data_IF_506669754065
#
_entry.id   IF_506669754065
#
_cell.length_a   1.000
_cell.length_b   1.000
_cell.length_c   1.000
_cell.angle_alpha   90.00
_cell.angle_beta   90.00
_cell.angle_gamma   90.00
#
_symmetry.space_group_name_H-M   'P 1'
#
loop_
_entity.id
_entity.type
_entity.pdbx_description
1 polymer ?
#
# COMPACT_ATOMS: atom_id res chain seq x y z
N UNK A 1 -15.17 -12.72 53.14
CA UNK A 1 -14.31 -12.12 52.40
C UNK A 1 -12.83 -12.62 51.23
N UNK A 2 -13.10 -13.83 50.82
CA UNK A 2 -11.99 -14.58 49.68
C UNK A 2 -12.70 -14.39 48.23
N UNK A 3 -14.04 -14.27 48.27
CA UNK A 3 -14.31 -14.35 46.77
C UNK A 3 -14.33 -13.59 45.48
N UNK A 4 -13.91 -12.10 45.96
CA UNK A 4 -13.33 -11.44 44.87
C UNK A 4 -11.90 -11.22 44.23
N UNK A 5 -10.83 -11.61 44.59
CA UNK A 5 -9.89 -12.09 44.43
C UNK A 5 -9.58 -12.76 43.01
N UNK A 6 -10.18 -13.50 42.64
CA UNK A 6 -10.47 -14.50 41.57
C UNK A 6 -10.83 -13.66 40.28
N UNK A 7 -11.81 -12.77 40.41
CA UNK A 7 -11.99 -12.09 39.59
C UNK A 7 -11.46 -10.87 38.39
N UNK A 8 -10.28 -10.11 39.23
CA UNK A 8 -9.32 -9.41 39.03
C UNK A 8 -8.54 -10.13 37.65
N UNK A 9 -8.31 -11.42 38.25
CA UNK A 9 -7.04 -12.21 37.48
C UNK A 9 -7.61 -12.24 36.40
N UNK A 10 -9.06 -12.75 35.68
CA UNK A 10 -9.64 -13.51 34.43
C UNK A 10 -9.77 -11.95 33.50
N UNK A 11 -9.86 -10.98 33.62
CA UNK A 11 -10.01 -9.58 33.38
C UNK A 11 -8.78 -9.02 32.71
N UNK A 12 -7.53 -8.69 33.58
CA UNK A 12 -6.44 -8.30 33.27
C UNK A 12 -5.70 -9.26 32.04
N UNK A 13 -5.93 -10.70 32.33
CA UNK A 13 -5.57 -11.33 31.13
C UNK A 13 -6.15 -11.22 29.57
N UNK A 14 -7.42 -10.79 29.65
CA UNK A 14 -8.24 -10.56 28.46
C UNK A 14 -7.77 -9.45 27.51
N UNK A 15 -7.36 -8.31 28.79
CA UNK A 15 -7.04 -6.81 28.02
C UNK A 15 -5.60 -6.80 27.20
N UNK A 16 -4.80 -7.56 27.87
CA UNK A 16 -3.58 -7.87 27.57
C UNK A 16 -3.22 -9.06 26.11
N UNK A 17 -4.46 -9.51 25.64
CA UNK A 17 -4.34 -10.73 24.89
C UNK A 17 -5.17 -10.37 23.28
N UNK A 18 -5.11 -8.84 23.24
CA UNK A 18 -5.25 -8.04 21.82
C UNK A 18 -4.30 -7.08 21.21
N UNK A 19 -2.46 -7.82 21.92
CA UNK A 19 -2.26 -7.37 21.03
C UNK A 19 -0.84 -7.63 19.94
N UNK A 20 -1.00 -7.33 19.06
CA UNK A 20 0.08 -7.60 17.99
C UNK A 20 0.65 -6.72 17.31
N UNK A 21 1.24 -5.64 18.38
CA UNK A 21 2.21 -4.68 17.87
C UNK A 21 3.12 -4.91 18.69
N UNK A 22 4.42 -5.18 18.79
CA UNK A 22 5.29 -5.11 19.92
C UNK A 22 6.03 -3.67 19.52
N UNK A 23 5.46 -2.91 20.59
CA UNK A 23 6.31 -1.75 21.18
C UNK A 23 6.50 -1.73 22.36
N UNK A 24 7.84 -2.49 22.52
CA UNK A 24 8.78 -2.91 23.95
C UNK A 24 8.47 -1.28 24.84
N UNK A 25 7.42 -1.58 25.51
CA UNK A 25 6.46 -1.46 26.90
C UNK A 25 7.09 -2.71 27.44
N UNK A 26 8.09 -3.12 27.32
CA UNK A 26 9.21 -4.38 28.64
C UNK A 26 10.03 -3.37 29.49
N UNK A 27 9.56 -2.51 30.38
CA UNK A 27 9.66 -2.21 31.95
C UNK A 27 9.28 -3.88 32.69
N UNK A 28 10.14 -4.59 33.08
CA UNK A 28 9.78 -5.17 34.30
C UNK A 28 9.04 -5.67 34.59
N UNK A 29 7.80 -6.67 34.46
CA UNK A 29 7.11 -6.73 35.33
C UNK A 29 7.55 -7.48 36.30
N UNK A 30 8.22 -6.84 37.55
CA UNK A 30 9.06 -7.40 38.87
C UNK A 30 7.84 -8.08 39.31
N UNK A 31 7.77 -9.21 39.57
CA UNK A 31 6.55 -10.47 40.46
C UNK A 31 6.34 -9.62 41.78
N UNK A 32 5.56 -8.53 42.06
CA UNK A 32 4.96 -7.70 42.98
C UNK A 32 3.83 -7.50 42.53
N UNK A 33 2.85 -8.83 43.20
CA UNK A 33 1.17 -8.54 43.44
C UNK A 33 1.31 -7.14 44.20
N UNK A 34 1.40 -6.11 43.54
CA UNK A 34 1.28 -4.90 44.82
C UNK A 34 -0.44 -3.69 43.69
N UNK A 35 -0.98 -3.87 43.78
CA UNK A 35 -1.86 -3.24 43.14
C UNK A 35 -2.00 -1.66 43.22
N UNK A 36 -1.37 -1.28 42.10
CA UNK A 36 -0.81 0.34 42.19
C UNK A 36 -1.94 0.75 41.36
N UNK A 37 -2.66 2.36 42.09
CA UNK A 37 -3.51 2.95 41.55
C UNK A 37 -3.17 3.05 40.42
N UNK A 38 -3.98 3.17 39.46
CA UNK A 38 -3.70 3.46 37.94
C UNK A 38 -3.13 4.76 37.80
N UNK A 39 -3.41 6.20 38.22
CA UNK A 39 -3.08 7.39 38.29
C UNK A 39 -1.12 7.23 38.26
N UNK A 40 -0.95 6.71 39.07
CA UNK A 40 0.68 5.83 39.01
C UNK A 40 1.49 5.75 38.47
N UNK A 41 0.68 4.97 37.63
CA UNK A 41 1.34 4.68 36.14
C UNK A 41 0.75 4.59 34.85
N UNK A 42 0.11 5.58 34.83
CA UNK A 42 -0.43 6.44 33.33
C UNK A 42 -0.98 7.87 34.30
N UNK A 43 -0.06 8.28 33.46
CA UNK A 43 -0.51 9.95 33.34
C UNK A 43 -1.94 10.64 33.00
N UNK A 44 -2.49 11.39 33.61
CA UNK A 44 -3.81 11.84 33.03
C UNK A 44 -4.88 10.92 33.30
N UNK A 45 -4.49 9.72 33.81
CA UNK A 45 -5.50 8.68 34.30
C UNK A 45 -6.24 8.97 35.75
N UNK A 46 -7.87 8.41 35.42
CA UNK A 46 -8.40 8.35 36.49
C UNK A 46 -9.40 7.68 36.92
N UNK A 47 -9.71 7.15 38.34
CA UNK A 47 -10.79 6.42 38.68
C UNK A 47 -11.74 7.01 39.54
N UNK A 48 -12.91 6.60 39.46
CA UNK A 48 -13.99 6.86 40.04
C UNK A 48 -14.70 5.68 40.98
N UNK A 49 -15.43 5.45 42.04
CA UNK A 49 -15.90 4.76 42.34
C UNK A 49 -16.95 5.25 42.75
N UNK A 50 -18.45 4.91 42.63
CA UNK A 50 -19.77 5.32 43.16
C UNK A 50 -20.30 3.66 43.66
N UNK A 51 -20.25 4.13 44.96
CA UNK A 51 -20.77 3.10 46.04
C UNK A 51 -22.31 2.85 45.59
N UNK A 52 -22.92 4.03 45.56
CA UNK A 52 -24.37 4.10 45.41
C UNK A 52 -24.93 3.10 44.05
N UNK A 53 -24.15 3.38 43.25
CA UNK A 53 -24.46 2.71 41.69
C UNK A 53 -23.51 1.47 41.55
N UNK A 54 -22.92 1.27 42.53
CA UNK A 54 -22.30 0.17 42.21
C UNK A 54 -21.16 0.12 40.94
N UNK A 55 -20.20 1.31 40.98
CA UNK A 55 -20.35 1.50 39.36
C UNK A 55 -18.71 2.09 39.66
N UNK A 56 -17.86 1.88 38.78
CA UNK A 56 -16.63 2.23 38.72
C UNK A 56 -16.05 2.54 37.42
N UNK A 57 -16.03 3.78 37.72
CA UNK A 57 -15.66 4.42 36.21
C UNK A 57 -13.83 4.63 36.50
N UNK A 58 -14.06 4.46 34.58
CA UNK A 58 -12.05 4.70 34.53
C UNK A 58 -12.24 5.61 33.36
N UNK A 59 -11.00 6.30 33.77
CA UNK A 59 -11.10 7.30 32.14
C UNK A 59 -9.58 7.11 31.81
N UNK A 60 -8.80 6.97 30.99
CA UNK A 60 -7.63 6.52 30.05
C UNK A 60 -7.45 6.82 28.88
N UNK A 61 -6.36 7.90 29.15
CA UNK A 61 -6.01 8.59 27.54
C UNK A 61 -6.27 7.85 26.67
N UNK A 62 -6.65 8.34 25.48
CA UNK A 62 -6.98 7.32 24.43
C UNK A 62 -5.04 6.73 23.64
N UNK A 63 -4.38 7.39 23.77
CA UNK A 63 -2.99 6.99 23.57
C UNK A 63 -2.57 5.83 24.29
N UNK A 64 -2.83 5.56 25.34
CA UNK A 64 -2.68 4.07 26.04
C UNK A 64 -3.52 2.81 25.81
N UNK A 65 -4.76 3.21 25.21
CA UNK A 65 -5.56 1.89 24.72
C UNK A 65 -5.19 1.73 23.27
N UNK A 66 -5.28 0.14 23.05
CA UNK A 66 -4.78 -0.48 21.88
C UNK A 66 -6.26 -0.04 21.15
N UNK A 67 -6.15 0.49 20.07
CA UNK A 67 -7.14 1.43 19.22
C UNK A 67 -7.17 0.53 18.15
N UNK A 68 -9.03 -0.30 17.92
CA UNK A 68 -9.16 -0.50 16.67
C UNK A 68 -9.57 0.48 15.68
N UNK A 69 -8.90 0.97 14.42
CA UNK A 69 -9.24 1.97 13.60
C UNK A 69 -11.03 1.52 13.04
N UNK A 70 -11.48 2.48 13.31
CA UNK A 70 -12.85 2.78 12.34
C UNK A 70 -13.02 1.85 11.27
N UNK A 71 -14.20 0.81 11.40
CA UNK A 71 -14.31 -0.68 10.11
C UNK A 71 -13.33 -1.35 10.47
N UNK A 72 -12.27 -1.62 11.46
CA UNK A 72 -11.54 -2.70 11.97
C UNK A 72 -12.17 -4.18 11.68
N UNK A 73 -11.88 -4.98 11.22
CA UNK A 73 -12.64 -6.21 11.11
C UNK A 73 -11.20 -7.59 12.04
N UNK A 74 -11.37 -7.95 12.90
CA UNK A 74 -10.66 -9.10 13.81
C UNK A 74 -10.16 -10.07 12.43
N UNK A 75 -8.50 -10.25 12.09
CA UNK A 75 -8.62 -11.45 11.17
C UNK A 75 -8.88 -12.92 11.24
N UNK A 76 -9.57 -13.24 12.87
CA UNK A 76 -10.50 -14.61 13.16
C UNK A 76 -11.36 -14.21 12.38
N UNK A 77 -11.65 -13.65 11.95
CA UNK A 77 -13.53 -13.09 11.48
C UNK A 77 -13.31 -13.41 9.99
N UNK A 78 -12.12 -13.32 9.30
CA UNK A 78 -11.56 -13.29 7.77
C UNK A 78 -11.92 -15.05 7.45
N UNK A 79 -12.89 -15.23 6.13
CA UNK A 79 -13.14 -16.56 5.46
C UNK A 79 -12.05 -16.76 4.52
N UNK A 80 -11.32 -17.93 4.48
CA UNK A 80 -10.54 -17.99 3.15
C UNK A 80 -11.68 -18.60 1.89
N UNK A 81 -13.28 -18.55 1.80
CA UNK A 81 -14.12 -19.04 1.32
C UNK A 81 -13.87 -20.81 1.01
N UNK A 82 -14.64 -20.83 0.18
CA UNK A 82 -15.31 -22.36 -0.63
C UNK A 82 -14.20 -23.09 -1.24
N UNK A 83 -13.99 -23.79 -1.80
CA UNK A 83 -13.25 -24.90 -2.81
C UNK A 83 -14.48 -24.77 -3.53
N UNK A 84 -13.63 -24.37 -4.93
CA UNK A 84 -14.64 -24.17 -6.28
C UNK A 84 -13.69 -23.82 -7.56
N UNK A 85 -14.15 -24.40 -8.39
CA UNK A 85 -13.49 -23.92 -9.59
C UNK A 85 -14.34 -22.80 -10.15
N UNK A 86 -13.81 -21.91 -11.24
CA UNK A 86 -14.31 -20.49 -11.84
C UNK A 86 -13.75 -20.73 -13.04
N UNK A 87 -14.66 -20.10 -14.32
CA UNK A 87 -14.47 -19.69 -15.31
C UNK A 87 -14.89 -18.64 -16.11
N UNK A 88 -13.95 -17.73 -16.20
CA UNK A 88 -14.74 -16.89 -16.89
C UNK A 88 -14.46 -16.63 -18.16
N UNK A 89 -15.47 -16.62 -19.03
CA UNK A 89 -14.94 -16.60 -20.84
C UNK A 89 -15.52 -14.94 -21.67
N UNK A 90 -14.27 -14.89 -22.33
CA UNK A 90 -15.37 -13.53 -22.98
C UNK A 90 -14.87 -13.11 -24.86
N UNK A 91 -16.29 -13.58 -25.32
CA UNK A 91 -16.05 -14.14 -26.75
C UNK A 91 -16.54 -12.56 -27.44
N UNK A 92 -15.61 -12.12 -28.44
CA UNK A 92 -15.49 -10.99 -29.64
C UNK A 92 -15.71 -11.50 -30.93
N UNK A 93 -16.36 -10.87 -31.70
CA UNK A 93 -16.06 -11.50 -33.12
C UNK A 93 -16.52 -10.11 -33.86
N UNK A 94 -15.80 -9.21 -34.90
CA UNK A 94 -16.22 -8.47 -35.68
C UNK A 94 -16.04 -8.98 -37.09
N UNK A 95 -16.84 -8.44 -38.30
CA UNK A 95 -16.29 -8.90 -39.70
C UNK A 95 -16.43 -7.63 -40.51
N UNK A 96 -15.53 -7.20 -40.88
CA UNK A 96 -14.95 -5.97 -41.80
C UNK A 96 -14.93 -6.40 -43.50
N UNK A 97 -15.98 -5.69 -43.96
CA UNK A 97 -16.17 -5.88 -45.30
C UNK A 97 -15.29 -4.03 -46.24
N UNK A 98 -14.51 -4.30 -46.58
CA UNK A 98 -14.15 -3.11 -47.12
C UNK A 98 -14.49 -3.11 -48.90
N UNK A 99 -15.40 -2.01 -48.70
CA UNK A 99 -16.39 -1.54 -50.23
C UNK A 99 -15.13 -0.78 -50.78
N UNK A 100 -14.01 -0.39 -50.58
CA UNK A 100 -13.31 0.71 -51.29
C UNK A 100 -12.48 0.57 -52.56
N UNK A 101 -12.49 -0.90 -52.69
CA UNK A 101 -11.42 -1.74 -53.54
C UNK A 101 -12.21 -3.11 -53.79
N UNK A 102 -13.03 -3.39 -55.34
CA UNK A 102 -13.41 -4.46 -56.26
C UNK A 102 -12.85 -5.80 -55.85
N UNK A 103 -11.40 -5.54 -55.18
CA UNK A 103 -10.62 -6.40 -55.10
C UNK A 103 -10.18 -7.23 -53.62
N UNK A 104 -10.99 -6.24 -52.51
CA UNK A 104 -10.40 -6.26 -50.83
C UNK A 104 -12.03 -7.04 -50.75
N UNK A 105 -11.01 -8.43 -50.28
CA UNK A 105 -12.05 -9.71 -49.24
C UNK A 105 -12.72 -8.93 -48.25
N UNK A 106 -13.48 -9.87 -47.41
CA UNK A 106 -14.09 -10.31 -46.20
C UNK A 106 -12.87 -10.77 -45.15
N UNK A 107 -12.38 -9.56 -44.51
CA UNK A 107 -11.77 -9.84 -43.03
C UNK A 107 -12.83 -10.48 -41.86
N UNK A 108 -12.43 -11.43 -41.26
CA UNK A 108 -12.94 -11.59 -39.78
C UNK A 108 -11.78 -12.12 -39.58
N UNK A 109 -12.82 -11.21 -37.67
CA UNK A 109 -12.10 -11.62 -36.88
C UNK A 109 -12.55 -12.18 -35.63
N UNK A 110 -11.87 -13.23 -34.91
CA UNK A 110 -12.81 -13.54 -33.63
C UNK A 110 -11.51 -13.71 -32.44
N UNK A 111 -11.71 -13.57 -31.56
CA UNK A 111 -11.16 -13.25 -30.28
C UNK A 111 -11.98 -13.98 -29.04
N UNK A 112 -11.33 -14.95 -28.05
CA UNK A 112 -11.60 -15.53 -26.77
C UNK A 112 -10.83 -15.46 -26.06
N UNK A 113 -11.32 -14.58 -24.80
CA UNK A 113 -10.25 -14.46 -23.26
C UNK A 113 -10.95 -15.63 -22.79
N UNK A 114 -10.19 -16.86 -22.16
CA UNK A 114 -10.47 -17.24 -21.09
C UNK A 114 -9.70 -17.44 -19.94
N UNK A 115 -10.26 -16.85 -18.87
CA UNK A 115 -9.64 -16.86 -16.64
C UNK A 115 -10.59 -18.40 -16.55
N UNK A 116 -9.81 -18.73 -16.43
CA UNK A 116 -10.18 -20.39 -15.89
C UNK A 116 -9.20 -19.78 -13.97
N UNK A 117 -10.01 -20.80 -12.67
CA UNK A 117 -9.02 -20.09 -11.81
C UNK A 117 -9.55 -21.68 -10.81
N UNK A 118 -9.03 -22.37 -9.89
CA UNK A 118 -8.98 -22.57 -8.74
C UNK A 118 -9.51 -22.70 -7.48
N UNK A 119 -10.14 -22.62 -6.57
CA UNK A 119 -9.75 -22.00 -4.83
C UNK A 119 -9.72 -23.23 -4.23
N UNK A 120 -8.63 -23.49 -3.11
CA UNK A 120 -8.47 -24.34 -2.15
C UNK A 120 -8.04 -23.76 -1.22
N UNK A 121 -8.83 -23.82 -0.40
CA UNK A 121 -8.47 -23.21 0.99
C UNK A 121 -8.27 -21.80 0.78
N UNK A 122 -7.36 -21.37 1.44
CA UNK A 122 -6.03 -20.28 1.41
C UNK A 122 -5.43 -20.10 -0.07
N UNK A 123 -5.55 -21.05 -1.16
CA UNK A 123 -4.80 -21.14 -2.05
C UNK A 123 -6.09 -20.37 -3.52
N UNK A 124 -5.40 -19.47 -4.43
CA UNK A 124 -6.18 -19.24 -5.62
C UNK A 124 -5.57 -19.25 -6.77
N UNK A 125 -5.86 -19.89 -7.54
CA UNK A 125 -4.60 -20.35 -8.89
C UNK A 125 -5.69 -19.78 -9.54
N UNK A 126 -4.94 -19.18 -10.63
CA UNK A 126 -5.55 -18.68 -11.60
C UNK A 126 -4.86 -18.70 -12.99
N UNK A 127 -5.84 -19.03 -14.02
CA UNK A 127 -4.98 -19.03 -15.30
C UNK A 127 -5.55 -18.35 -16.44
N UNK A 128 -4.85 -17.36 -17.47
CA UNK A 128 -5.72 -16.69 -18.35
C UNK A 128 -4.84 -17.22 -19.78
N UNK A 129 -5.77 -17.38 -20.83
CA UNK A 129 -5.07 -18.14 -21.74
C UNK A 129 -6.07 -16.92 -22.87
N UNK A 130 -5.63 -16.96 -24.28
CA UNK A 130 -6.03 -16.06 -25.10
C UNK A 130 -6.55 -16.81 -26.45
N UNK A 131 -7.48 -16.94 -27.36
CA UNK A 131 -7.46 -17.97 -28.48
C UNK A 131 -8.02 -16.29 -28.95
N UNK A 132 -6.90 -16.46 -30.94
CA UNK A 132 -7.02 -15.31 -32.03
C UNK A 132 -7.65 -15.93 -33.16
N UNK A 133 -8.34 -15.49 -34.06
CA UNK A 133 -8.81 -16.15 -34.95
C UNK A 133 -8.37 -14.85 -36.10
N UNK A 134 -8.01 -14.73 -37.03
CA UNK A 134 -7.89 -13.74 -38.04
C UNK A 134 -7.59 -14.22 -39.62
N UNK A 135 -8.78 -14.08 -40.55
CA UNK A 135 -9.25 -14.06 -41.68
C UNK A 135 -8.29 -13.33 -42.79
N UNK A 136 -7.35 -14.14 -43.32
CA UNK A 136 -6.82 -12.91 -44.62
C UNK A 136 -6.97 -12.72 -45.85
N UNK A 137 -7.25 -11.73 -46.27
CA UNK A 137 -7.32 -11.15 -47.68
C UNK A 137 -6.53 -11.05 -48.44
N UNK A 138 -6.74 -12.04 -49.72
CA UNK A 138 -6.05 -12.03 -51.23
C UNK A 138 -5.33 -12.80 -51.26
N UNK A 139 -3.86 -12.66 -50.42
CA UNK A 139 -2.48 -13.14 -49.94
C UNK A 139 -2.11 -13.13 -48.84
N UNK A 140 -2.99 -12.86 -47.74
CA UNK A 140 -2.37 -13.64 -46.32
C UNK A 140 -3.39 -14.80 -45.75
N UNK A 141 -2.31 -15.46 -45.16
CA UNK A 141 -2.85 -16.85 -44.68
C UNK A 141 -3.93 -16.46 -43.03
N UNK A 142 -4.99 -17.23 -43.29
CA UNK A 142 -5.56 -17.30 -42.34
C UNK A 142 -4.74 -17.26 -40.96
N UNK A 143 -4.55 -16.74 -39.53
CA UNK A 143 -3.64 -16.91 -38.52
C UNK A 143 -5.00 -17.37 -37.30
N UNK A 144 -4.56 -18.62 -37.22
CA UNK A 144 -5.22 -19.30 -35.70
C UNK A 144 -4.53 -19.78 -35.23
N UNK A 145 -3.78 -18.97 -33.55
CA UNK A 145 -3.62 -18.95 -32.75
C UNK A 145 -3.88 -18.81 -31.02
N UNK A 146 -3.56 -19.97 -30.69
CA UNK A 146 -4.11 -20.17 -28.94
C UNK A 146 -2.75 -19.57 -27.93
N UNK A 147 -2.88 -18.81 -27.36
CA UNK A 147 -1.78 -17.60 -26.66
C UNK A 147 -1.90 -17.81 -25.19
N UNK A 148 -1.52 -18.74 -23.99
CA UNK A 148 -1.29 -18.68 -23.09
C UNK A 148 -0.72 -17.05 -22.62
N UNK A 149 -1.17 -16.44 -21.44
CA UNK A 149 -0.87 -14.98 -21.36
C UNK A 149 0.00 -15.42 -19.65
N UNK A 150 -0.64 -15.51 -18.42
CA UNK A 150 -0.22 -16.02 -17.39
C UNK A 150 -1.01 -17.20 -16.48
N UNK A 151 -0.04 -17.87 -15.65
CA UNK A 151 -0.69 -18.68 -14.34
C UNK A 151 0.17 -17.80 -13.18
N UNK A 152 -1.05 -18.04 -12.26
CA UNK A 152 -0.67 -17.57 -10.60
C UNK A 152 -1.30 -18.10 -9.65
N UNK A 153 -0.61 -18.62 -8.65
CA UNK A 153 -1.21 -19.27 -7.42
C UNK A 153 -0.48 -18.27 -6.56
N UNK A 154 -1.83 -17.61 -5.54
CA UNK A 154 -1.80 -16.50 -4.52
C UNK A 154 -2.20 -17.17 -3.38
N UNK A 155 -1.51 -16.74 -2.49
CA UNK A 155 -2.14 -16.99 -0.89
C UNK A 155 -1.89 -16.02 0.09
N UNK A 156 -2.73 -15.52 0.78
CA UNK A 156 -3.05 -14.05 2.11
C UNK A 156 -2.04 -14.85 2.84
N UNK A 157 -1.09 -14.15 3.74
CA UNK A 157 0.12 -14.30 4.49
C UNK A 157 -0.90 -13.41 6.05
N UNK A 158 -1.89 -14.04 6.34
CA UNK A 158 -2.50 -12.62 7.70
C UNK A 158 -1.29 -12.46 8.57
N UNK A 159 -0.60 -12.63 9.28
CA UNK A 159 0.56 -12.79 10.25
C UNK A 159 1.36 -11.58 9.64
N UNK A 160 1.62 -11.57 8.45
CA UNK A 160 2.42 -10.98 7.79
C UNK A 160 1.48 -9.28 7.29
N UNK A 161 0.75 -9.23 6.97
CA UNK A 161 -0.74 -8.81 6.25
C UNK A 161 0.13 -8.74 4.67
N UNK A 162 0.26 -9.68 4.18
CA UNK A 162 0.91 -9.76 3.13
C UNK A 162 0.49 -11.06 1.91
N UNK A 163 0.81 -10.52 1.11
CA UNK A 163 0.33 -11.47 -0.17
C UNK A 163 1.60 -12.51 -0.61
N UNK A 164 1.33 -13.70 -0.78
CA UNK A 164 2.29 -14.68 -1.41
C UNK A 164 1.74 -14.93 -3.10
N UNK A 165 2.72 -14.38 -4.02
CA UNK A 165 2.12 -14.69 -5.42
C UNK A 165 3.24 -15.66 -5.99
N UNK A 166 3.07 -16.73 -6.67
CA UNK A 166 3.75 -18.12 -7.25
C UNK A 166 3.64 -18.02 -8.55
N UNK A 167 4.47 -17.99 -9.72
CA UNK A 167 4.09 -18.27 -11.36
C UNK A 167 4.78 -16.97 -11.52
N UNK A 168 3.37 -16.54 -12.23
CA UNK A 168 3.65 -15.11 -12.97
C UNK A 168 2.85 -14.31 -12.39
N UNK A 169 3.51 -12.85 -12.25
CA UNK A 169 3.37 -11.72 -11.65
C UNK A 169 3.84 -10.47 -11.95
N UNK A 170 4.26 -9.41 -11.49
CA UNK A 170 4.47 -8.11 -12.10
C UNK A 170 5.05 -7.31 -10.56
N UNK A 171 5.84 -6.72 -10.69
CA UNK A 171 6.43 -5.88 -9.61
C UNK A 171 6.02 -4.18 -9.64
N UNK A 172 5.49 -4.03 -8.36
CA UNK A 172 4.34 -2.86 -8.18
C UNK A 172 5.22 -1.54 -8.85
N UNK A 173 5.82 -1.28 -9.42
CA UNK A 173 6.66 0.14 -9.97
C UNK A 173 6.52 1.28 -9.20
N UNK A 174 6.62 1.43 -8.28
CA UNK A 174 6.69 2.45 -7.12
C UNK A 174 8.51 3.22 -6.91
N UNK A 175 9.33 2.00 -6.76
CA UNK A 175 10.14 2.65 -6.88
C UNK A 175 11.16 2.53 -8.43
N UNK A 176 11.53 1.12 -8.25
CA UNK A 176 11.76 1.14 -10.60
C UNK A 176 10.65 0.52 -11.05
N UNK A 177 11.27 0.88 -12.14
CA UNK A 177 9.95 0.60 -13.60
C UNK A 177 9.61 -0.73 -13.27
N UNK A 178 8.27 -1.22 -13.40
CA UNK A 178 7.02 -2.45 -13.28
C UNK A 178 8.02 -3.56 -13.94
N UNK A 179 8.11 -4.43 -13.68
CA UNK A 179 8.67 -5.87 -14.43
C UNK A 179 7.59 -6.69 -14.11
N UNK A 180 7.21 -7.44 -15.27
CA UNK A 180 6.74 -9.05 -15.64
C UNK A 180 7.59 -9.81 -15.07
N UNK A 181 7.80 -10.87 -14.51
CA UNK A 181 7.95 -12.22 -14.46
C UNK A 181 7.34 -13.21 -14.21
N UNK A 182 8.27 -14.31 -13.82
CA UNK A 182 7.77 -15.48 -13.30
C UNK A 182 8.52 -16.51 -12.16
N UNK A 183 8.07 -16.03 -11.19
CA UNK A 183 9.02 -16.73 -9.72
C UNK A 183 8.05 -16.98 -8.09
N UNK A 184 8.23 -15.78 -7.12
CA UNK A 184 8.18 -15.77 -6.15
C UNK A 184 8.21 -14.14 -6.24
N UNK A 185 6.81 -13.29 -5.54
CA UNK A 185 6.67 -12.40 -4.64
C UNK A 185 5.77 -12.24 -3.38
N UNK A 186 6.38 -11.87 -2.68
CA UNK A 186 5.79 -11.25 -1.03
C UNK A 186 5.52 -10.05 -1.42
N UNK A 187 4.52 -9.68 -1.02
CA UNK A 187 4.47 -8.17 -0.75
C UNK A 187 3.25 -7.52 0.31
N UNK A 188 3.61 -6.89 1.37
CA UNK A 188 2.40 -6.40 1.79
C UNK A 188 1.11 -5.17 1.01
N UNK A 189 0.11 -6.07 1.77
CA UNK A 189 -1.16 -5.71 0.92
C UNK A 189 -2.26 -4.40 1.43
N UNK A 190 -2.01 -3.55 1.16
CA UNK A 190 -3.08 -2.39 2.05
C UNK A 190 -4.57 -2.79 1.93
N UNK A 191 -5.04 -4.08 1.24
CA UNK A 191 -6.59 -4.25 1.12
C UNK A 191 -6.77 -5.19 2.30
N UNK A 192 -5.60 -5.26 3.05
CA UNK A 192 -5.50 -6.11 4.65
C UNK A 192 -5.92 -5.23 5.82
N UNK A 193 -5.54 -3.89 5.66
CA UNK A 193 -5.76 -3.04 6.03
C UNK A 193 -7.30 -2.04 5.93
N UNK A 194 -8.09 -1.91 7.29
CA UNK A 194 -9.20 -1.15 7.07
C UNK A 194 -9.31 0.24 6.59
N UNK A 195 -10.48 0.50 5.64
CA UNK A 195 -10.45 1.57 4.67
C UNK A 195 -9.98 3.11 5.34
N UNK A 196 -10.69 2.87 6.55
CA UNK A 196 -9.89 4.75 6.81
C UNK A 196 -8.40 4.85 6.90
N UNK A 197 -7.34 3.48 6.89
CA UNK A 197 -6.16 3.34 6.59
C UNK A 197 -5.42 3.12 5.59
N UNK A 198 -6.40 3.20 4.13
CA UNK A 198 -5.97 3.02 3.21
C UNK A 198 -4.79 4.30 2.30
N UNK A 199 -3.92 4.07 2.14
CA UNK A 199 -3.34 5.94 1.54
C UNK A 199 -2.46 6.51 3.07
N UNK A 200 -1.92 7.72 2.70
CA UNK A 200 -1.30 8.33 3.19
C UNK A 200 -2.54 9.42 3.91
N UNK A 201 -2.49 9.94 4.95
CA UNK A 201 -3.10 10.66 5.49
C UNK A 201 -2.60 11.22 7.13
N UNK A 202 -2.42 12.27 7.21
CA UNK A 202 -1.43 13.14 8.33
C UNK A 202 -1.81 12.21 9.50
N UNK A 203 -1.57 11.99 10.12
CA UNK A 203 -1.75 11.96 11.82
C UNK A 203 -1.73 13.15 12.86
N UNK A 204 -2.92 12.91 13.19
CA UNK A 204 -3.21 14.00 14.24
C UNK A 204 -2.95 14.03 15.70
N UNK A 205 -1.90 14.63 16.32
CA UNK A 205 -1.92 14.46 17.53
C UNK A 205 -2.20 15.68 18.77
N UNK A 206 -2.43 15.17 19.74
CA UNK A 206 -3.34 16.19 20.45
C UNK A 206 -3.91 16.27 22.13
N UNK A 207 -4.23 17.18 22.95
CA UNK A 207 -4.32 17.09 24.10
C UNK A 207 -5.27 17.69 24.80
N UNK A 208 -6.87 16.93 25.14
CA UNK A 208 -7.45 16.88 25.94
C UNK A 208 -7.61 17.68 27.58
N UNK A 209 -7.83 18.53 27.66
CA UNK A 209 -8.32 19.26 29.28
C UNK A 209 -8.61 18.18 29.93
N UNK A 210 -10.02 18.01 29.27
CA UNK A 210 -11.12 17.40 30.16
C UNK A 210 -12.02 16.10 28.71
N UNK A 211 -13.15 15.77 29.03
CA UNK A 211 -13.65 15.07 27.88
C UNK A 211 -13.98 16.12 26.58
N UNK A 212 -13.48 15.26 26.01
CA UNK A 212 -13.69 16.55 24.52
C UNK A 212 -14.38 15.81 23.58
N UNK A 213 -14.77 16.63 22.66
CA UNK A 213 -15.50 16.16 21.02
C UNK A 213 -14.73 16.56 20.62
N UNK A 214 -13.89 15.79 19.73
CA UNK A 214 -13.07 15.87 18.39
C UNK A 214 -13.80 16.02 16.74
N UNK A 215 -13.66 16.78 16.06
CA UNK A 215 -14.65 16.88 15.19
C UNK A 215 -13.26 17.26 13.78
N UNK A 216 -13.16 16.87 13.06
CA UNK A 216 -12.42 17.01 11.51
C UNK A 216 -12.88 17.56 10.54
N UNK A 217 -12.59 18.63 10.12
CA UNK A 217 -13.33 19.54 8.75
C UNK A 217 -12.78 19.20 7.84
N UNK A 218 -13.05 18.89 6.39
CA UNK A 218 -12.09 18.92 5.07
C UNK A 218 -12.95 19.75 3.85
N UNK A 219 -12.23 20.45 3.54
CA UNK A 219 -13.61 21.30 2.44
C UNK A 219 -14.54 22.10 3.62
N UNK A 220 -14.63 22.26 4.40
CA UNK A 220 -16.05 22.57 5.00
C UNK A 220 -16.98 21.23 5.39
N UNK A 221 -16.73 20.32 5.22
CA UNK A 221 -17.32 19.12 5.57
C UNK A 221 -16.83 18.77 6.66
N UNK A 222 -17.92 18.33 7.53
CA UNK A 222 -17.24 17.36 8.80
C UNK A 222 -17.27 15.72 8.23
N UNK A 223 -15.95 15.38 8.19
CA UNK A 223 -14.76 13.64 7.82
C UNK A 223 -15.09 12.79 8.93
N UNK A 224 -14.79 13.32 9.92
CA UNK A 224 -14.36 12.69 11.08
C UNK A 224 -15.04 13.16 12.65
N UNK A 225 -15.77 12.89 13.42
CA UNK A 225 -15.93 12.85 14.63
C UNK A 225 -15.89 11.89 15.45
N UNK A 226 -15.35 12.54 16.89
CA UNK A 226 -15.30 11.58 17.99
C UNK A 226 -15.68 12.00 19.05
N UNK A 227 -15.65 11.49 20.48
CA UNK A 227 -15.59 11.77 21.90
C UNK A 227 -13.91 11.56 22.10
N UNK A 228 -13.14 11.94 22.97
CA UNK A 228 -11.84 11.62 23.25
C UNK A 228 -12.13 12.00 25.01
N UNK A 229 -11.32 10.90 25.85
CA UNK A 229 -11.05 10.77 27.22
C UNK A 229 -10.07 12.13 27.42
N UNK A 230 -9.77 12.93 28.42
CA UNK A 230 -8.86 13.83 29.06
C UNK A 230 -7.46 13.05 29.11
N UNK A 231 -6.22 13.76 28.34
CA UNK A 231 -5.22 13.36 28.29
C UNK A 231 -4.68 13.49 26.97
N UNK A 232 -4.00 12.92 26.13
CA UNK A 232 -3.34 12.91 24.64
C UNK A 232 -4.08 12.20 24.14
N UNK A 233 -4.33 12.28 23.07
CA UNK A 233 -4.84 11.88 21.95
C UNK A 233 -4.52 11.75 20.31
N UNK A 234 -4.67 10.59 19.60
CA UNK A 234 -3.88 10.57 18.50
C UNK A 234 -5.23 10.40 17.25
N UNK A 235 -4.87 10.51 15.90
CA UNK A 235 -6.28 10.32 15.39
C UNK A 235 -5.60 9.83 13.80
N UNK A 236 -5.34 8.40 13.90
CA UNK A 236 -5.00 7.60 12.63
C UNK A 236 -5.71 6.97 11.63
N UNK A 237 -6.83 7.25 11.73
CA UNK A 237 -7.92 6.48 11.05
C UNK A 237 -9.03 7.49 10.12
N UNK A 238 -8.29 8.32 9.41
CA UNK A 238 -9.39 9.52 8.45
C UNK A 238 -9.13 9.10 7.39
N UNK A 239 -9.79 8.86 6.77
CA UNK A 239 -9.78 8.46 5.10
C UNK A 239 -9.02 9.10 4.07
N UNK A 240 -7.99 8.82 3.00
CA UNK A 240 -6.84 9.32 2.52
C UNK A 240 -8.08 9.98 1.66
N UNK A 241 -7.58 11.54 1.09
CA UNK A 241 -8.86 12.13 0.07
C UNK A 241 -7.54 12.32 -0.87
N UNK A 242 -8.11 11.70 -1.89
CA UNK A 242 -6.97 11.10 -3.13
C UNK A 242 -6.39 12.93 -3.76
N UNK A 243 -7.11 14.05 -3.55
CA UNK A 243 -7.05 15.20 -3.92
C UNK A 243 -6.17 16.34 -2.72
N UNK A 244 -6.12 15.77 -1.43
CA UNK A 244 -5.70 16.38 -0.77
C UNK A 244 -6.26 17.43 0.10
N UNK A 245 -6.27 18.04 0.84
CA UNK A 245 -6.89 19.52 1.76
C UNK A 245 -7.09 19.55 3.15
N UNK A 246 -6.81 20.83 3.39
CA UNK A 246 -6.73 21.12 4.79
C UNK A 246 -7.40 20.00 5.51
N UNK A 247 -7.15 20.13 6.75
CA UNK A 247 -7.97 19.61 7.95
C UNK A 247 -8.02 20.25 8.99
N UNK A 248 -9.08 20.90 9.17
CA UNK A 248 -9.63 21.51 10.27
C UNK A 248 -9.52 20.73 11.17
N UNK A 249 -9.53 20.77 12.07
CA UNK A 249 -9.78 20.14 13.59
C UNK A 249 -10.17 20.92 14.92
N UNK A 250 -11.00 20.84 15.26
CA UNK A 250 -11.83 21.85 16.65
C UNK A 250 -12.23 20.49 17.58
N UNK A 251 -11.53 21.20 18.51
CA UNK A 251 -11.83 20.32 20.39
C UNK A 251 -12.62 20.92 20.69
N UNK A 252 -13.69 20.57 21.16
CA UNK A 252 -14.84 21.00 22.06
C UNK A 252 -14.54 20.43 23.12
N UNK A 253 -14.40 21.31 24.48
CA UNK A 253 -14.10 20.42 26.09
C UNK A 253 -15.29 20.60 26.45
N UNK A 254 -15.64 20.21 27.42
CA UNK A 254 -16.71 20.06 27.96
C UNK A 254 -16.97 21.33 28.74
N UNK A 255 -16.27 22.29 29.10
CA UNK A 255 -16.56 23.72 29.53
C UNK A 255 -16.96 24.71 28.35
N UNK A 256 -17.34 24.26 27.25
CA UNK A 256 -17.42 24.97 25.86
C UNK A 256 -16.33 25.83 25.18
N UNK A 257 -14.97 25.49 25.81
CA UNK A 257 -13.87 25.84 25.21
C UNK A 257 -13.40 25.35 23.50
N UNK A 258 -12.75 25.98 23.01
CA UNK A 258 -12.94 25.74 21.65
C UNK A 258 -11.60 25.49 21.05
N UNK A 259 -10.90 24.68 20.51
CA UNK A 259 -9.58 24.81 20.02
C UNK A 259 -9.34 24.66 18.36
N UNK A 260 -9.01 25.18 17.96
CA UNK A 260 -9.06 24.90 16.21
C UNK A 260 -7.53 24.77 16.01
N UNK A 261 -7.33 23.91 15.12
CA UNK A 261 -6.00 24.01 15.04
C UNK A 261 -6.12 23.67 12.88
N UNK A 262 -5.27 24.00 12.47
CA UNK A 262 -5.28 23.43 11.02
C UNK A 262 -4.06 22.62 10.67
N UNK A 263 -4.61 21.18 10.01
CA UNK A 263 -3.14 20.16 9.83
C UNK A 263 -3.47 20.14 8.12
N UNK A 264 -2.51 21.14 7.44
CA UNK A 264 -2.05 21.34 6.09
C UNK A 264 -2.16 19.66 5.93
N UNK A 265 -2.32 18.99 4.42
CA UNK A 265 -2.63 17.95 4.08
C UNK A 265 -2.50 17.62 2.05
N UNK A 266 -1.15 17.05 2.02
CA UNK A 266 -0.81 16.90 0.60
C UNK A 266 0.72 15.76 0.55
N UNK A 267 -0.24 15.07 -0.20
CA UNK A 267 0.04 13.41 -0.51
C UNK A 267 0.88 13.16 -2.23
N UNK A 268 2.06 12.64 -1.74
CA UNK A 268 2.53 12.04 -2.99
C UNK A 268 2.41 10.61 -2.88
N UNK A 269 3.00 10.24 -3.93
CA UNK A 269 2.20 8.03 -4.08
C UNK A 269 3.41 7.25 -3.34
N UNK A 270 4.47 7.68 -2.98
CA UNK A 270 6.10 7.26 -2.03
C UNK A 270 5.09 7.10 -0.60
N UNK A 271 4.09 8.20 -0.32
CA UNK A 271 4.14 8.91 1.18
C UNK A 271 3.59 7.61 1.73
N UNK A 272 3.74 7.55 3.32
CA UNK A 272 2.71 6.08 3.89
C UNK A 272 2.54 6.51 5.25
N UNK A 273 1.52 6.38 5.57
CA UNK A 273 0.90 6.70 6.95
C UNK A 273 1.90 6.65 8.08
N UNK A 274 2.60 7.27 9.39
CA UNK A 274 3.39 7.22 10.33
C UNK A 274 2.69 5.66 10.69
N UNK A 275 3.95 4.80 11.17
CA UNK A 275 4.04 3.45 11.63
C UNK A 275 3.82 2.40 10.30
N UNK A 276 3.37 2.89 9.22
CA UNK A 276 3.07 2.09 8.04
C UNK A 276 4.35 1.61 7.24
N UNK A 277 4.69 0.16 7.32
CA UNK A 277 5.59 0.07 6.29
C UNK A 277 4.64 -0.92 4.77
N UNK A 278 5.50 -0.38 4.27
CA UNK A 278 5.24 -0.93 2.82
C UNK A 278 6.41 -1.95 2.13
N UNK A 279 6.16 -3.09 1.69
CA UNK A 279 7.56 -3.66 1.04
C UNK A 279 7.02 -4.65 0.27
N UNK A 280 7.97 -5.05 -0.82
CA UNK A 280 7.94 -6.10 -1.44
C UNK A 280 9.46 -6.71 -2.23
N UNK A 281 8.91 -8.06 -2.20
CA UNK A 281 9.98 -9.11 -2.48
C UNK A 281 10.07 -9.50 -3.61
N UNK A 282 10.26 -9.45 -4.80
CA UNK A 282 10.49 -10.47 -5.76
C UNK A 282 11.84 -11.59 -6.25
N UNK A 283 11.73 -12.58 -7.01
CA UNK A 283 12.61 -13.10 -7.42
C UNK A 283 12.11 -13.92 -8.16
N UNK A 284 13.06 -13.95 -10.10
CA UNK A 284 12.35 -14.88 -10.82
C UNK A 284 13.32 -14.56 -12.04
N UNK A 285 12.47 -14.78 -13.06
CA UNK A 285 12.73 -14.87 -14.67
C UNK A 285 12.21 -13.79 -15.29
N UNK A 286 12.73 -12.66 -15.49
CA UNK A 286 12.02 -11.44 -16.30
C UNK A 286 11.47 -12.12 -17.63
N UNK A 287 10.37 -11.69 -17.75
CA UNK A 287 9.31 -11.86 -18.93
C UNK A 287 8.69 -10.53 -19.27
N UNK A 288 8.74 -10.41 -20.87
CA UNK A 288 8.69 -8.89 -21.32
C UNK A 288 7.64 -9.73 -22.44
N UNK A 289 7.81 -10.81 -23.03
CA UNK A 289 6.63 -11.38 -24.22
C UNK A 289 7.18 -10.89 -24.88
N UNK A 290 8.49 -10.12 -25.84
CA UNK A 290 8.90 -9.96 -26.97
C UNK A 290 10.32 -10.98 -26.82
N UNK A 291 10.49 -11.46 -28.23
CA UNK A 291 11.43 -12.32 -28.61
C UNK A 291 12.94 -11.41 -28.94
N UNK A 292 13.06 -10.21 -28.71
CA UNK A 292 14.10 -9.81 -28.81
C UNK A 292 14.63 -9.59 -27.61
N UNK A 293 13.88 -10.00 -26.45
CA UNK A 293 14.83 -9.49 -24.87
C UNK A 293 14.74 -11.31 -24.28
N UNK A 294 16.02 -11.24 -23.57
CA UNK A 294 16.18 -12.76 -23.10
C UNK A 294 15.26 -12.34 -21.68
N UNK A 295 15.14 -13.72 -20.53
CA UNK A 295 14.74 -14.07 -19.60
C UNK A 295 15.48 -14.30 -18.39
N UNK A 296 16.73 -13.02 -18.27
CA UNK A 296 17.58 -12.90 -16.98
C UNK A 296 16.75 -13.19 -15.84
N UNK A 297 17.52 -13.69 -14.68
CA UNK A 297 17.31 -13.81 -13.22
C UNK A 297 17.75 -12.94 -12.28
N UNK A 298 16.50 -12.43 -12.03
CA UNK A 298 16.68 -11.23 -11.08
C UNK A 298 15.92 -11.25 -9.51
N UNK A 299 16.40 -10.74 -8.33
CA UNK A 299 16.05 -10.09 -7.31
C UNK A 299 15.33 -8.52 -7.27
N UNK A 300 14.70 -8.43 -6.98
CA UNK A 300 14.01 -6.95 -6.67
C UNK A 300 13.51 -6.54 -5.15
N UNK A 301 13.76 -5.74 -4.09
CA UNK A 301 13.66 -5.28 -3.27
C UNK A 301 12.99 -4.22 -2.96
N UNK A 302 11.88 -3.94 -2.47
CA UNK A 302 11.33 -2.22 -1.84
C UNK A 302 11.22 -1.97 -0.69
N UNK A 303 11.59 -1.27 0.07
CA UNK A 303 10.99 -0.74 1.13
C UNK A 303 10.36 0.28 1.59
N UNK A 304 9.51 1.21 2.15
CA UNK A 304 8.94 2.09 2.15
C UNK A 304 8.40 2.12 3.58
N UNK A 305 8.60 3.31 4.80
CA UNK A 305 8.39 2.85 6.39
C UNK A 305 7.73 4.70 6.12
N UNK A 306 6.46 5.07 6.78
CA UNK A 306 6.49 6.11 7.78
C UNK A 306 6.76 6.45 8.76
N UNK A 307 7.28 7.45 9.19
CA UNK A 307 7.79 8.17 10.43
C UNK A 307 7.05 9.10 10.74
N UNK A 308 7.59 9.66 12.34
CA UNK A 308 6.40 10.84 12.53
C UNK A 308 7.25 12.05 12.06
N UNK A 309 6.01 12.90 11.77
CA UNK A 309 6.15 14.24 11.26
C UNK A 309 6.09 14.05 9.91
N UNK A 310 5.66 13.12 9.11
CA UNK A 310 4.81 12.59 7.81
C UNK A 310 6.48 12.37 6.74
N UNK A 311 7.47 11.93 7.72
CA UNK A 311 8.77 11.85 6.70
C UNK A 311 8.50 10.10 6.65
N UNK A 312 9.10 9.89 4.98
CA UNK A 312 8.70 8.57 4.34
C UNK A 312 9.82 8.54 3.77
N UNK A 313 11.18 8.08 4.68
CA UNK A 313 12.26 7.22 3.44
C UNK A 313 11.69 5.65 3.09
N UNK A 314 12.29 5.54 2.29
CA UNK A 314 12.05 4.47 1.04
C UNK A 314 13.05 4.67 0.24
N UNK A 315 13.41 3.12 -0.29
CA UNK A 315 13.97 3.00 -0.98
C UNK A 315 14.19 1.20 -1.77
N UNK A 316 15.21 0.94 -2.82
CA UNK A 316 14.92 -0.47 -2.96
C UNK A 316 16.02 -1.08 -3.62
N UNK A 317 16.46 -2.65 -3.98
CA UNK A 317 17.84 -3.00 -5.03
C UNK A 317 17.05 -3.34 -6.20
N UNK A 318 17.63 -3.80 -7.08
CA UNK A 318 17.26 -4.53 -8.14
C UNK A 318 18.37 -5.45 -8.42
N UNK A 319 18.86 -6.54 -8.55
CA UNK A 319 20.21 -7.74 -8.99
C UNK A 319 20.02 -8.30 -9.70
N UNK A 320 20.10 -8.50 -10.96
CA UNK A 320 20.16 -9.36 -12.12
C UNK A 320 21.51 -9.79 -12.44
N UNK A 321 22.21 -10.50 -13.28
CA UNK A 321 23.02 -10.90 -14.05
C UNK A 321 24.17 -10.19 -14.73
N UNK A 322 23.56 -8.98 -15.75
CA UNK A 322 23.63 -7.78 -16.51
C UNK A 322 23.23 -6.76 -15.53
N UNK A 323 22.77 -6.80 -14.74
CA UNK A 323 21.80 -5.43 -14.44
C UNK A 323 22.46 -5.28 -12.77
N UNK A 324 22.55 -4.21 -11.87
CA UNK A 324 22.45 -3.68 -11.02
C UNK A 324 22.20 -2.13 -10.46
N UNK A 325 20.80 -2.04 -9.37
CA UNK A 325 20.57 -0.96 -9.18
C UNK A 325 20.05 -0.86 -7.88
N UNK A 326 20.37 0.45 -7.13
CA UNK A 326 19.97 0.96 -5.83
C UNK A 326 19.40 1.94 -5.87
N UNK A 327 17.99 1.92 -5.14
CA UNK A 327 17.49 3.19 -4.92
C UNK A 327 17.44 3.94 -3.38
N UNK A 328 17.88 5.27 -3.18
CA UNK A 328 17.54 5.66 -2.22
C UNK A 328 16.26 6.71 -2.40
N UNK A 329 15.66 6.95 -1.58
CA UNK A 329 14.47 8.12 -1.15
C UNK A 329 13.85 8.89 -0.03
N UNK A 330 13.41 9.91 -0.09
CA UNK A 330 12.55 10.68 1.26
C UNK A 330 11.50 11.16 0.45
N UNK A 331 10.45 10.90 0.96
CA UNK A 331 9.01 11.59 0.84
C UNK A 331 8.92 12.70 2.17
N UNK A 332 8.28 13.56 2.28
CA UNK A 332 7.85 14.52 3.18
C UNK A 332 6.58 15.22 2.79
N UNK A 333 5.40 14.98 3.42
CA UNK A 333 4.23 16.11 3.55
C UNK A 333 4.53 17.66 4.23
N UNK A 334 4.91 18.45 3.73
CA UNK A 334 5.19 19.69 3.76
C UNK A 334 4.27 20.46 4.57
N UNK A 335 2.54 20.19 4.51
CA UNK A 335 2.26 20.78 4.63
C UNK A 335 2.04 22.27 3.65
N UNK A 336 1.49 23.20 4.59
CA UNK A 336 1.54 24.61 3.59
C UNK A 336 1.99 24.81 2.21
N UNK A 337 3.37 23.92 2.72
CA UNK A 337 4.33 23.89 1.04
C UNK A 337 3.81 22.68 0.04
N UNK A 338 2.88 21.83 0.44
CA UNK A 338 2.37 20.39 -0.60
C UNK A 338 3.59 19.55 0.06
N UNK A 339 3.63 18.46 -0.80
CA UNK A 339 3.85 17.10 -0.32
C UNK A 339 5.03 17.13 -1.64
N UNK A 340 6.41 16.21 -1.18
CA UNK A 340 7.61 16.27 -1.62
C UNK A 340 7.94 14.94 -1.61
N UNK A 341 8.73 14.74 -2.96
CA UNK A 341 9.76 13.01 -2.52
C UNK A 341 10.66 13.21 -3.53
N UNK A 342 12.32 13.02 -3.56
CA UNK A 342 13.30 12.84 -3.89
C UNK A 342 13.64 11.58 -3.82
N UNK A 343 14.21 10.91 -5.06
CA UNK A 343 14.79 10.08 -4.78
C UNK A 343 16.19 9.24 -5.93
N UNK A 344 17.38 9.17 -5.99
CA UNK A 344 17.99 8.68 -6.62
C UNK A 344 18.18 7.11 -6.82
N UNK A 345 18.62 6.89 -8.13
CA UNK A 345 19.03 5.65 -8.27
C UNK A 345 20.19 5.63 -8.77
N UNK A 346 21.05 4.65 -8.72
CA UNK A 346 22.47 4.60 -8.78
C UNK A 346 22.22 2.87 -10.26
N UNK A 347 22.32 2.73 -11.03
CA UNK A 347 22.36 1.62 -11.88
C UNK A 347 23.75 1.76 -12.52
N UNK A 348 24.18 0.23 -12.52
CA UNK A 348 25.06 -0.55 -13.27
C UNK A 348 25.13 -1.86 -13.97
N UNK A 349 24.91 -1.42 -15.91
CA UNK A 349 24.31 -2.06 -16.16
C UNK A 349 25.58 -2.43 -17.09
N UNK A 350 25.48 -4.11 -17.71
CA UNK A 350 26.00 -4.38 -19.00
C UNK A 350 25.52 -4.84 -19.87
N UNK A 351 25.50 -4.01 -21.44
CA UNK A 351 24.76 -3.93 -22.38
C UNK A 351 25.08 -5.47 -23.25
N UNK A 352 24.32 -5.46 -24.12
CA UNK A 352 24.13 -6.79 -25.20
C UNK A 352 25.35 -6.67 -26.26
N UNK A 353 26.55 -6.27 -26.07
CA UNK A 353 27.43 -6.20 -26.87
C UNK A 353 28.67 -6.42 -25.81
N UNK A 354 28.43 -6.45 -24.42
CA UNK A 354 29.54 -6.45 -23.26
C UNK A 354 29.88 -4.93 -22.75
N UNK A 355 29.59 -3.66 -23.00
CA UNK A 355 29.88 -2.90 -22.69
C UNK A 355 29.33 -2.48 -21.13
N UNK A 356 30.22 -2.13 -19.72
CA UNK A 356 29.64 -1.44 -19.27
C UNK A 356 29.24 -0.19 -18.96
N UNK A 357 28.31 0.07 -18.61
CA UNK A 357 27.41 1.30 -17.91
C UNK A 357 27.22 1.74 -16.65
N UNK A 358 27.41 2.82 -16.12
CA UNK A 358 27.28 3.30 -15.04
C UNK A 358 26.23 4.67 -15.02
N UNK A 359 25.03 4.73 -14.46
CA UNK A 359 24.54 5.91 -14.41
C UNK A 359 23.27 6.29 -13.51
N UNK A 360 23.03 7.13 -13.28
CA UNK A 360 22.21 8.19 -12.18
C UNK A 360 20.92 8.46 -11.86
N UNK A 361 19.94 8.20 -11.91
CA UNK A 361 18.57 8.74 -12.26
C UNK A 361 17.84 9.39 -10.75
N UNK A 362 17.24 10.42 -11.54
CA UNK A 362 17.04 11.23 -10.02
C UNK A 362 15.63 11.85 -10.19
N UNK A 363 14.72 11.05 -9.13
CA UNK A 363 13.15 11.75 -9.93
C UNK A 363 12.60 12.77 -8.20
N UNK A 364 12.56 13.40 -9.09
CA UNK A 364 11.70 14.72 -8.24
C UNK A 364 10.07 15.13 -8.09
N UNK A 365 9.13 14.17 -7.29
CA UNK A 365 7.17 14.73 -7.43
C UNK A 365 6.91 15.58 -6.26
N UNK A 366 6.36 16.38 -6.52
CA UNK A 366 5.59 17.34 -6.09
C UNK A 366 3.92 17.34 -6.32
N UNK A 367 3.50 17.74 -5.14
CA UNK A 367 2.03 17.69 -5.62
C UNK A 367 1.48 18.84 -4.08
N UNK A 368 0.70 19.70 -4.70
CA UNK A 368 -0.19 20.16 -3.83
C UNK A 368 -1.89 20.84 -4.40
N UNK A 369 -2.65 20.72 -3.14
CA UNK A 369 -3.83 21.49 -3.27
C UNK A 369 -4.28 22.73 -2.50
N UNK A 370 -4.41 23.43 -3.42
CA UNK A 370 -4.82 25.04 -3.24
C UNK A 370 -6.34 25.10 -2.60
N UNK A 371 -6.80 25.04 -1.34
CA UNK A 371 -8.18 25.22 -1.01
C UNK A 371 -8.76 26.29 -1.30
N UNK A 372 -7.81 27.39 -0.71
CA UNK A 372 -8.57 28.67 -0.91
C UNK A 372 -8.95 29.64 -2.33
N UNK A 373 -8.02 29.09 -3.31
CA UNK A 373 -8.18 29.10 -4.94
C UNK A 373 -8.63 28.21 -5.78
N UNK A 374 -9.11 26.62 -5.04
CA UNK A 374 -9.78 25.80 -5.68
C UNK A 374 -8.95 24.87 -6.70
N UNK A 375 -7.14 25.82 -6.36
CA UNK A 375 -6.01 25.22 -7.44
C UNK A 375 -5.70 23.66 -6.88
N UNK A 376 -5.50 22.49 -8.00
CA UNK A 376 -5.11 21.36 -7.18
C UNK A 376 -3.96 21.35 -8.71
N UNK A 377 -2.46 20.95 -8.10
CA UNK A 377 -1.57 20.53 -8.21
C UNK A 377 -1.40 19.07 -7.98
N UNK A 378 -1.86 18.55 -8.85
CA UNK A 378 -2.04 16.66 -8.30
C UNK A 378 -0.26 16.02 -8.13
N UNK A 379 0.49 16.30 -9.98
CA UNK A 379 1.80 16.02 -9.71
C UNK A 379 2.59 16.53 -10.83
N UNK A 380 3.39 17.45 -10.10
CA UNK A 380 4.63 17.52 -11.10
C UNK A 380 5.71 17.02 -10.61
N UNK A 381 6.02 15.87 -11.62
CA UNK A 381 7.16 15.25 -11.69
C UNK A 381 8.28 15.30 -12.71
N UNK A 382 9.17 15.37 -12.36
CA UNK A 382 10.69 15.24 -12.77
C UNK A 382 11.85 14.35 -12.87
N UNK A 383 12.32 13.25 -13.55
CA UNK A 383 13.21 12.52 -13.79
C UNK A 383 14.16 13.25 -14.74
N UNK A 384 15.21 12.59 -14.06
CA UNK A 384 16.22 13.39 -14.64
C UNK A 384 17.36 12.08 -14.87
N UNK A 385 17.81 11.15 -16.57
CA UNK A 385 18.79 10.43 -16.26
C UNK A 385 20.00 10.81 -16.75
N UNK A 386 21.45 10.03 -16.17
CA UNK A 386 22.64 10.15 -16.53
C UNK A 386 22.46 9.95 -17.99
N UNK A 387 23.29 9.86 -19.25
CA UNK A 387 23.94 8.70 -20.26
C UNK A 387 24.08 7.67 -20.17
N UNK A 388 24.34 7.19 -19.07
CA UNK A 388 25.04 5.47 -18.66
C UNK A 388 24.04 5.05 -17.98
N UNK A 389 22.66 5.82 -17.58
CA UNK A 389 21.57 5.28 -16.83
C UNK A 389 20.70 4.27 -17.57
N UNK A 390 20.61 2.70 -17.70
CA UNK A 390 19.58 1.93 -17.78
C UNK A 390 18.66 0.96 -17.02
N UNK A 391 17.74 0.88 -17.79
CA UNK A 391 16.92 0.18 -16.49
C UNK A 391 17.09 -1.19 -17.13
N UNK A 392 16.49 -2.26 -16.17
CA UNK A 392 16.70 -3.99 -16.38
C UNK A 392 16.46 -4.30 -17.92
N UNK A 393 14.74 -3.75 -17.95
CA UNK A 393 14.18 -3.76 -19.67
C UNK A 393 15.16 -4.15 -20.53
N UNK A 394 15.98 -2.99 -20.45
CA UNK A 394 17.24 -2.37 -21.49
C UNK A 394 18.18 -3.79 -21.55
N UNK A 395 18.87 -3.67 -20.44
CA UNK A 395 20.05 -5.43 -19.99
C UNK A 395 19.03 -6.51 -20.78
N UNK A 396 18.11 -6.48 -20.46
CA UNK A 396 17.20 -7.97 -21.35
C UNK A 396 17.30 -7.89 -22.55
N UNK A 397 17.77 -6.59 -23.51
CA UNK A 397 17.49 -7.28 -24.92
C UNK A 397 18.78 -7.97 -25.70
N UNK A 398 18.40 -8.92 -26.11
CA UNK A 398 19.53 -9.47 -26.99
C UNK A 398 20.50 -8.95 -27.71
N UNK A 399 19.71 -7.72 -28.43
CA UNK A 399 20.70 -7.28 -29.70
C UNK A 399 20.47 -5.51 -28.92
N UNK A 400 21.66 -4.70 -28.55
CA UNK A 400 21.82 -3.25 -28.18
C UNK A 400 22.81 -2.85 -29.04
N UNK A 401 22.34 -1.40 -29.91
CA UNK A 401 23.35 -1.06 -30.12
C UNK A 401 22.83 0.26 -29.90
N UNK A 402 23.29 1.46 -29.17
CA UNK A 402 23.00 2.91 -28.97
C UNK A 402 21.98 2.91 -27.99
N UNK A 403 21.67 3.83 -27.43
CA UNK A 403 20.83 4.58 -26.47
C UNK A 403 18.86 4.36 -27.61
N UNK A 404 18.01 3.36 -26.77
CA UNK A 404 16.62 3.88 -26.67
C UNK A 404 16.44 5.56 -26.18
N UNK A 405 16.38 6.48 -26.80
CA UNK A 405 15.95 7.95 -26.58
C UNK A 405 14.28 7.43 -25.93
N UNK A 406 14.05 8.24 -24.77
CA UNK A 406 12.80 8.26 -24.10
C UNK A 406 11.69 9.15 -25.54
#
# INVERSE_FOLDING_TARGET
>A
MPEYRSSCQSWYKKIALLDNKEHSAEKHVSDNSACTPLQDRLADASTEFDVGQQHLSLSVPQIYVGRMARGYVSPDLWEEGINAGLLNYSFNGNSINNRSNHNAGKSNYAYLNLQSGINIGSWRLRDNSTWSYNSGSSNSSDSNKWQHINTSAERDIIPLRSRLTVGDSYTDGDIFDSVNFRGLKINSTEAMLPDSQHGFAPVIHGIARGTAQVSVKQNGYDVYQTTVPPGPFTIDDINSAANGGDLQVTIKEADGSIQTLYVPYSSVPVLQRAGYTRYALAMGEYRSGNNLQSSPKFIQGSLMHGLEGNWTPYGGMQIAEDYQAFNLGIGKDLGLFGAFSFDITQANTTLADGTRHSGQSVKSVYSKSFYQTGTNIQVAGYRYSTQGFYNLSDSAYSRMSGRLAP
#
